data_IF_023156154444
#
_entry.id   IF_023156154444
#
_cell.length_a   1.000
_cell.length_b   1.000
_cell.length_c   1.000
_cell.angle_alpha   90.00
_cell.angle_beta   90.00
_cell.angle_gamma   90.00
#
_symmetry.space_group_name_H-M   'P 1'
#
loop_
_entity.id
_entity.type
_entity.pdbx_description
1 polymer ?
#
# COMPACT_ATOMS: atom_id res chain seq x y z
N UNK A 1 22.82 2.20 -24.15
CA UNK A 1 24.06 1.94 -23.55
C UNK A 1 25.03 1.29 -24.49
N UNK A 2 26.40 1.35 -24.55
CA UNK A 2 27.14 0.93 -25.85
C UNK A 2 27.04 -0.64 -25.31
N UNK A 3 27.34 -1.57 -24.17
CA UNK A 3 27.11 -2.56 -23.80
C UNK A 3 25.66 -3.43 -24.71
N UNK A 4 24.71 -2.87 -24.54
CA UNK A 4 24.19 -3.72 -24.71
C UNK A 4 23.37 -3.39 -26.50
N UNK A 5 23.06 -4.94 -27.20
CA UNK A 5 22.92 -4.28 -28.63
C UNK A 5 21.37 -3.73 -29.16
N UNK A 6 20.47 -3.80 -27.88
CA UNK A 6 19.71 -2.70 -27.94
C UNK A 6 19.65 -1.32 -27.43
N UNK A 7 20.79 -0.53 -26.73
CA UNK A 7 20.92 0.60 -26.73
C UNK A 7 20.08 0.63 -25.65
N UNK A 8 19.75 0.18 -24.86
CA UNK A 8 18.64 0.38 -23.19
C UNK A 8 19.77 -0.72 -22.22
N UNK A 9 20.26 0.70 -20.78
CA UNK A 9 20.30 0.44 -19.70
C UNK A 9 20.11 -0.41 -18.93
N UNK A 10 18.16 0.31 -18.89
CA UNK A 10 17.23 -0.80 -18.47
C UNK A 10 17.02 -1.86 -18.90
N UNK A 11 17.28 -3.37 -18.51
CA UNK A 11 16.64 -4.47 -18.96
C UNK A 11 15.64 -4.70 -18.47
N UNK A 12 14.41 -5.90 -19.20
CA UNK A 12 13.28 -6.49 -18.54
C UNK A 12 13.97 -7.22 -17.62
N UNK A 13 13.24 -7.92 -16.39
CA UNK A 13 13.25 -8.86 -15.72
C UNK A 13 13.61 -9.90 -16.87
N UNK A 14 14.35 -11.46 -16.26
CA UNK A 14 13.94 -12.37 -16.89
C UNK A 14 12.75 -13.20 -16.54
N UNK A 15 12.21 -13.30 -17.78
CA UNK A 15 10.88 -14.01 -18.00
C UNK A 15 10.57 -15.42 -16.09
N UNK A 16 9.86 -15.05 -15.27
CA UNK A 16 9.91 -15.97 -14.32
C UNK A 16 10.53 -15.27 -12.67
N UNK A 17 11.22 -14.16 -13.05
CA UNK A 17 11.81 -13.91 -11.73
C UNK A 17 10.69 -13.05 -11.15
N UNK A 18 10.89 -12.76 -9.64
CA UNK A 18 10.20 -12.16 -9.14
C UNK A 18 11.06 -11.32 -8.16
N UNK A 19 10.38 -10.01 -8.32
CA UNK A 19 11.61 -8.80 -7.74
C UNK A 19 11.56 -9.18 -6.26
N UNK A 20 13.10 -8.58 -5.58
CA UNK A 20 12.77 -8.92 -3.97
C UNK A 20 11.97 -7.66 -3.26
N UNK A 21 11.13 -8.21 -2.69
CA UNK A 21 10.19 -8.01 -1.67
C UNK A 21 8.44 -7.59 -2.97
N UNK A 22 8.59 -8.16 -3.58
CA UNK A 22 7.55 -8.52 -4.25
C UNK A 22 6.68 -9.75 -3.54
N UNK A 23 6.12 -9.68 -2.94
CA UNK A 23 4.57 -10.81 -2.04
C UNK A 23 4.20 -11.15 -3.27
N UNK A 24 4.96 -12.68 -3.87
CA UNK A 24 3.80 -13.54 -4.52
C UNK A 24 2.61 -13.65 -3.95
N UNK A 25 1.24 -13.93 -4.87
CA UNK A 25 0.17 -14.40 -3.98
C UNK A 25 0.70 -15.52 -3.34
N UNK A 26 -0.26 -15.72 -2.13
CA UNK A 26 0.12 -17.25 -0.96
C UNK A 26 -0.53 -17.51 -2.16
N UNK A 27 -0.13 -18.82 -2.29
CA UNK A 27 -0.68 -19.79 -3.05
C UNK A 27 -0.66 -20.80 -1.81
N UNK A 28 -2.30 -21.48 -1.33
CA UNK A 28 -2.20 -22.73 -1.30
C UNK A 28 -1.34 -23.71 -1.13
N UNK A 29 0.09 -24.05 -0.81
CA UNK A 29 0.41 -25.38 -0.86
C UNK A 29 -0.37 -26.12 -0.81
N UNK A 30 0.45 -27.00 -1.81
CA UNK A 30 -0.90 -28.53 -2.06
C UNK A 30 -1.33 -29.21 -1.04
N UNK A 31 -0.69 -28.93 0.24
CA UNK A 31 -1.20 -29.54 0.95
C UNK A 31 -1.98 -29.07 2.30
N UNK A 32 -2.40 -27.68 1.74
CA UNK A 32 -3.22 -26.84 2.33
C UNK A 32 -2.92 -26.17 3.30
N UNK A 33 -1.53 -26.01 3.36
CA UNK A 33 -1.27 -24.97 4.50
C UNK A 33 -0.81 -23.93 3.63
N UNK A 34 -0.75 -22.65 4.57
CA UNK A 34 -0.93 -21.17 3.97
C UNK A 34 1.25 -21.04 4.63
N UNK A 35 1.96 -21.38 3.34
CA UNK A 35 2.97 -21.03 4.09
C UNK A 35 3.32 -19.54 4.25
N UNK A 36 4.25 -19.65 5.54
CA UNK A 36 4.38 -18.28 6.31
C UNK A 36 5.18 -17.88 5.36
N UNK A 37 4.60 -16.34 5.02
CA UNK A 37 5.63 -15.38 4.26
C UNK A 37 6.40 -14.82 5.54
N UNK A 38 7.72 -14.97 4.99
CA UNK A 38 8.71 -13.86 5.55
C UNK A 38 8.33 -12.69 6.16
N UNK A 39 6.91 -12.43 6.42
CA UNK A 39 6.26 -11.24 6.84
C UNK A 39 7.07 -10.83 8.10
N UNK A 40 7.58 -9.89 8.86
CA UNK A 40 7.52 -9.22 9.80
C UNK A 40 6.57 -9.23 11.19
N UNK A 41 5.55 -9.43 10.89
CA UNK A 41 4.50 -9.41 10.66
C UNK A 41 3.81 -10.88 11.54
N UNK A 42 4.83 -11.87 11.82
CA UNK A 42 4.50 -13.06 12.09
C UNK A 42 2.98 -13.63 13.27
N UNK A 43 2.60 -12.50 14.08
CA UNK A 43 1.69 -12.24 14.72
C UNK A 43 0.53 -11.97 13.76
N UNK A 44 0.29 -11.33 12.79
CA UNK A 44 -0.80 -10.92 12.06
C UNK A 44 -1.20 -12.14 10.56
N UNK A 45 -2.83 -12.36 11.71
CA UNK A 45 -2.98 -13.41 10.02
C UNK A 45 -4.00 -12.78 9.02
N UNK A 46 -3.87 -12.66 8.18
CA UNK A 46 -4.27 -12.45 6.92
C UNK A 46 -5.82 -13.31 6.77
N UNK A 47 -6.90 -12.72 6.83
CA UNK A 47 -8.11 -13.58 6.83
C UNK A 47 -8.66 -13.57 5.64
N UNK A 48 -8.60 -12.42 4.48
CA UNK A 48 -9.11 -12.59 3.27
C UNK A 48 -8.66 -13.32 1.65
N UNK A 49 -9.13 -14.06 1.14
CA UNK A 49 -8.89 -14.89 0.45
C UNK A 49 -7.57 -13.64 -0.93
N UNK A 50 -6.85 -14.15 -1.20
CA UNK A 50 -5.49 -14.10 -1.87
C UNK A 50 -6.46 -12.90 -3.29
N UNK A 51 -7.04 -13.32 -3.48
CA UNK A 51 -7.46 -12.12 -4.05
C UNK A 51 -7.68 -10.70 -3.45
N UNK A 52 -8.37 -10.96 -2.53
CA UNK A 52 -8.79 -9.19 -1.78
C UNK A 52 -7.56 -8.93 -1.20
N UNK A 53 -6.86 -9.45 -0.87
CA UNK A 53 -5.18 -9.24 -0.12
C UNK A 53 -4.00 -8.68 -1.17
N UNK A 54 -4.50 -9.15 -2.21
CA UNK A 54 -3.14 -8.39 -3.14
C UNK A 54 -3.59 -7.67 -3.89
N UNK A 55 -4.96 -7.28 -4.27
CA UNK A 55 -5.55 -6.43 -5.46
C UNK A 55 -6.46 -5.23 -4.56
N UNK A 56 -7.03 -5.47 -3.28
CA UNK A 56 -7.93 -4.60 -2.84
C UNK A 56 -9.93 -5.15 -3.50
N UNK A 57 -9.65 -6.33 -3.92
CA UNK A 57 -11.11 -6.29 -4.61
C UNK A 57 -11.92 -7.80 -4.55
N UNK A 58 -12.96 -7.74 -4.48
CA UNK A 58 -13.61 -8.91 -4.34
C UNK A 58 -14.21 -9.10 -5.85
N UNK A 59 -13.79 -9.66 -6.76
CA UNK A 59 -14.27 -9.75 -8.13
C UNK A 59 -14.41 -8.31 -8.97
N UNK A 60 -15.13 -7.42 -8.93
CA UNK A 60 -15.51 -5.92 -9.65
C UNK A 60 -15.66 -4.91 -8.68
N UNK A 61 -15.66 -5.64 -7.52
CA UNK A 61 -16.11 -4.51 -6.50
C UNK A 61 -14.84 -4.31 -5.54
N UNK A 62 -15.03 -3.18 -5.48
CA UNK A 62 -13.56 -2.57 -4.09
C UNK A 62 -13.86 -3.01 -2.57
N UNK A 63 -12.98 -4.13 -2.21
CA UNK A 63 -13.70 -4.36 -0.84
C UNK A 63 -13.41 -3.23 0.29
N UNK A 64 -13.71 -3.67 1.62
CA UNK A 64 -14.14 -2.60 2.52
C UNK A 64 -13.57 -3.50 3.74
N UNK A 65 -12.86 -3.10 4.97
CA UNK A 65 -11.88 -3.49 5.75
C UNK A 65 -10.38 -3.70 5.77
N UNK A 66 -9.52 -4.04 6.41
CA UNK A 66 -8.39 -4.16 6.32
C UNK A 66 -7.92 -5.95 5.90
N UNK A 67 -7.14 -6.70 5.29
CA UNK A 67 -6.98 -7.88 5.20
C UNK A 67 -6.40 -8.88 6.00
N UNK A 68 -6.36 -8.84 7.65
CA UNK A 68 -6.23 -8.97 8.77
C UNK A 68 -7.49 -9.52 10.11
N UNK A 69 -7.24 -10.55 10.71
CA UNK A 69 -7.95 -10.66 11.84
C UNK A 69 -8.14 -9.54 12.58
N UNK A 70 -7.38 -8.87 12.94
CA UNK A 70 -7.05 -7.92 13.62
C UNK A 70 -6.03 -7.08 13.25
N UNK A 71 -6.92 -5.64 13.63
CA UNK A 71 -5.65 -4.40 13.70
C UNK A 71 -5.17 -4.15 15.22
N UNK A 72 -3.99 -4.77 15.01
CA UNK A 72 -3.27 -4.35 16.34
C UNK A 72 -2.58 -3.25 16.68
N UNK A 73 -1.64 -2.25 17.76
CA UNK A 73 -1.87 -1.38 17.53
C UNK A 73 -0.25 -1.48 16.85
N UNK A 74 0.66 -2.13 16.67
CA UNK A 74 2.24 -2.57 16.49
C UNK A 74 1.65 -2.41 14.38
N UNK A 75 0.83 -3.11 14.44
CA UNK A 75 0.22 -3.15 13.01
C UNK A 75 -0.13 -1.53 12.52
N UNK A 76 -0.65 -0.67 13.01
CA UNK A 76 -0.90 0.61 13.00
C UNK A 76 0.45 1.79 13.22
N UNK A 77 1.66 1.15 13.92
CA UNK A 77 2.94 1.69 13.85
C UNK A 77 3.70 1.33 12.80
N UNK A 78 3.59 0.33 12.35
CA UNK A 78 4.21 -0.23 11.32
C UNK A 78 3.55 0.93 9.87
N UNK A 79 2.14 1.06 9.75
CA UNK A 79 1.73 1.60 8.84
C UNK A 79 2.43 2.82 9.05
N UNK A 80 2.21 3.71 10.04
CA UNK A 80 3.00 4.91 10.88
C UNK A 80 4.32 5.46 10.31
N UNK A 81 4.76 4.14 10.28
CA UNK A 81 6.94 4.30 9.70
C UNK A 81 6.92 3.89 8.62
N UNK A 82 6.17 2.96 7.54
CA UNK A 82 6.20 2.80 6.25
C UNK A 82 5.30 4.49 5.87
N UNK A 83 4.05 5.11 6.30
CA UNK A 83 3.39 6.03 5.78
C UNK A 83 4.86 7.42 5.95
N UNK A 84 5.80 7.29 6.97
CA UNK A 84 6.69 9.05 7.30
C UNK A 84 7.25 8.46 6.08
N UNK A 85 8.21 7.55 6.09
CA UNK A 85 9.18 7.07 4.75
C UNK A 85 8.69 7.33 3.50
N UNK A 86 7.00 7.18 3.10
CA UNK A 86 7.01 7.53 1.46
C UNK A 86 5.90 8.57 1.44
N UNK A 87 4.83 8.81 2.15
CA UNK A 87 3.57 8.96 2.03
C UNK A 87 3.83 10.71 2.34
N UNK A 88 4.76 10.95 3.56
CA UNK A 88 4.66 12.28 4.37
C UNK A 88 5.52 13.39 3.41
N UNK A 89 5.77 12.54 2.93
CA UNK A 89 6.46 14.09 1.79
C UNK A 89 5.54 14.65 1.00
N UNK A 90 4.76 14.20 0.99
CA UNK A 90 4.01 14.97 -0.48
C UNK A 90 2.54 14.87 1.11
N UNK A 91 2.26 14.05 1.64
CA UNK A 91 0.46 14.02 1.86
C UNK A 91 0.54 14.66 3.80
N UNK A 92 1.75 15.04 3.77
CA UNK A 92 2.27 15.77 5.36
C UNK A 92 1.98 14.65 6.12
N UNK A 93 2.68 14.78 7.77
CA UNK A 93 2.45 14.17 8.54
C UNK A 93 1.11 14.13 9.53
N UNK A 94 0.13 15.03 9.07
CA UNK A 94 -1.24 14.51 9.39
C UNK A 94 -2.10 14.02 8.28
N UNK A 95 -1.77 13.64 6.73
CA UNK A 95 -2.40 13.57 5.89
C UNK A 95 -3.16 14.70 5.57
N UNK A 96 -2.74 15.55 5.31
CA UNK A 96 -3.53 16.88 4.98
C UNK A 96 -3.35 17.81 3.85
N UNK A 97 -2.50 16.79 3.16
CA UNK A 97 -1.85 16.98 1.52
C UNK A 97 -0.63 18.53 1.19
N UNK A 98 -0.01 18.67 2.96
CA UNK A 98 0.67 20.00 3.22
C UNK A 98 2.46 19.57 3.09
N UNK A 99 2.41 18.12 2.78
CA UNK A 99 3.88 18.01 2.85
C UNK A 99 4.93 18.57 2.11
N UNK A 100 5.91 18.68 2.56
CA UNK A 100 7.28 19.45 1.97
C UNK A 100 7.71 19.26 0.29
N UNK A 101 6.78 17.89 -0.54
CA UNK A 101 7.07 18.51 -2.14
C UNK A 101 6.00 19.28 -2.85
N UNK A 102 5.19 19.69 -2.02
CA UNK A 102 4.22 20.64 -2.56
C UNK A 102 5.06 22.46 -2.49
N UNK A 103 6.04 22.42 -1.53
CA UNK A 103 6.98 23.63 -2.11
C UNK A 103 8.16 23.63 -3.12
N UNK A 104 8.39 22.29 -3.79
CA UNK A 104 9.16 21.90 -4.42
C UNK A 104 8.18 21.92 -5.74
N UNK A 105 6.96 22.46 -6.33
CA UNK A 105 5.95 22.34 -7.38
C UNK A 105 5.16 21.28 -7.48
N UNK A 106 5.41 20.10 -6.65
CA UNK A 106 4.13 19.07 -6.88
C UNK A 106 2.73 19.95 -6.37
N UNK A 107 1.94 19.62 -7.08
CA UNK A 107 0.47 20.62 -7.19
C UNK A 107 -0.36 19.46 -7.23
N UNK A 108 -1.62 19.69 -6.81
CA UNK A 108 -2.84 18.83 -6.29
C UNK A 108 -2.63 17.41 -5.44
N UNK A 109 -2.08 17.82 -4.74
CA UNK A 109 -1.87 16.19 -3.72
C UNK A 109 -3.20 16.63 -3.23
N UNK A 110 -3.25 15.04 -2.70
CA UNK A 110 -4.94 14.81 -2.08
C UNK A 110 -4.47 15.37 -0.54
N UNK A 111 -5.93 15.65 -0.05
CA UNK A 111 -5.79 15.96 1.47
C UNK A 111 -6.67 14.93 1.62
N UNK A 112 -5.87 13.64 2.66
CA UNK A 112 -6.70 12.28 2.74
C UNK A 112 -7.50 12.97 3.72
N UNK A 113 -8.06 13.64 4.25
CA UNK A 113 -9.60 14.41 5.21
C UNK A 113 -10.63 14.56 4.31
N UNK A 114 -10.31 14.91 2.98
CA UNK A 114 -11.44 15.07 2.26
C UNK A 114 -12.31 14.01 1.90
N UNK A 115 -14.07 14.18 2.21
CA UNK A 115 -14.85 13.57 1.88
C UNK A 115 -14.72 12.22 0.84
N UNK A 116 -14.64 12.82 -0.02
CA UNK A 116 -14.57 11.69 -1.25
C UNK A 116 -13.09 10.36 -1.42
N UNK A 117 -12.35 11.02 -0.12
CA UNK A 117 -11.22 9.96 0.08
C UNK A 117 -11.83 9.42 1.24
N UNK A 118 -12.17 10.00 2.37
CA UNK A 118 -12.71 9.15 3.82
C UNK A 118 -13.59 8.19 3.20
N UNK A 119 -14.62 8.60 2.28
CA UNK A 119 -15.52 7.11 1.63
C UNK A 119 -14.96 6.57 0.48
N UNK A 120 -13.76 6.60 -0.02
CA UNK A 120 -13.26 5.48 0.06
C UNK A 120 -13.15 3.89 -0.02
N UNK A 121 -13.58 2.75 -0.40
CA UNK A 121 -13.59 1.53 0.11
C UNK A 121 -11.53 1.48 0.25
N UNK A 122 -11.32 0.74 1.65
CA UNK A 122 -9.84 0.27 1.95
C UNK A 122 -8.89 -0.28 0.54
N UNK A 123 -9.87 -1.22 -0.14
CA UNK A 123 -9.07 -2.03 -1.37
C UNK A 123 -8.77 -0.44 -2.39
N UNK A 124 -9.93 0.15 -2.54
CA UNK A 124 -9.22 1.68 -3.31
C UNK A 124 -8.55 2.42 -3.11
N UNK A 125 -8.20 2.56 -1.73
CA UNK A 125 -7.01 3.02 -1.39
C UNK A 125 -5.74 2.65 -1.42
N UNK A 126 -6.07 0.81 -0.94
CA UNK A 126 -4.33 0.02 -1.16
C UNK A 126 -4.33 0.03 -2.75
N UNK A 127 -5.40 0.03 -3.69
CA UNK A 127 -4.95 -0.06 -5.02
C UNK A 127 -4.91 1.33 -5.40
N UNK A 128 -5.03 2.17 -4.90
CA UNK A 128 -4.45 3.68 -5.46
C UNK A 128 -2.86 3.95 -4.44
N UNK A 129 -2.47 3.37 -3.95
CA UNK A 129 -1.13 3.30 -2.97
C UNK A 129 -0.54 2.12 -4.13
N UNK A 130 -1.06 1.38 -4.57
CA UNK A 130 -0.09 0.18 -5.52
C UNK A 130 -0.24 0.91 -6.82
N UNK A 131 -0.91 1.18 -7.61
CA UNK A 131 -0.79 1.44 -9.04
C UNK A 131 -0.80 2.70 -8.93
N UNK A 132 -0.73 3.95 -8.09
CA UNK A 132 -1.02 5.53 -8.64
C UNK A 132 -2.36 5.45 -8.52
N UNK A 133 -2.40 7.12 -9.31
CA UNK A 133 -3.89 7.96 -9.52
C UNK A 133 -3.74 9.01 -9.94
N UNK A 134 -3.39 9.38 -11.11
CA UNK A 134 -3.57 10.87 -11.60
C UNK A 134 -1.90 11.28 -11.26
N UNK A 135 -1.55 12.21 -10.60
CA UNK A 135 0.02 12.63 -10.74
C UNK A 135 0.78 12.05 -9.53
N UNK A 136 0.19 10.98 -8.79
CA UNK A 136 0.37 10.08 -7.98
C UNK A 136 0.96 8.82 -8.30
N UNK A 137 2.07 8.33 -8.21
CA UNK A 137 2.98 7.50 -8.38
C UNK A 137 2.50 5.84 -7.69
N UNK A 138 2.85 5.38 -8.47
CA UNK A 138 2.38 3.75 -7.65
C UNK A 138 3.50 3.18 -7.04
N UNK A 139 3.27 2.96 -5.87
CA UNK A 139 4.55 1.99 -4.82
C UNK A 139 4.36 0.71 -4.53
N UNK A 140 3.78 -0.40 -5.56
CA UNK A 140 3.36 -1.96 -5.82
C UNK A 140 4.85 -2.48 -5.74
N UNK A 141 6.03 -1.98 -6.75
CA UNK A 141 6.72 -2.54 -6.69
C UNK A 141 8.43 -2.14 -5.63
N UNK A 142 7.68 -1.29 -4.60
CA UNK A 142 8.75 -0.64 -3.28
C UNK A 142 8.45 -0.95 -2.10
N UNK A 143 6.82 -1.40 -1.68
CA UNK A 143 6.13 -1.25 -0.05
C UNK A 143 5.26 -2.36 -0.78
N UNK A 144 5.83 -3.59 0.47
CA UNK A 144 5.24 -4.80 0.63
C UNK A 144 4.17 -4.97 0.08
N UNK A 145 3.09 -5.65 0.16
CA UNK A 145 1.73 -5.65 0.23
C UNK A 145 0.89 -5.53 1.79
N UNK A 146 1.57 -6.36 2.42
CA UNK A 146 1.67 -5.73 4.17
C UNK A 146 1.47 -4.74 4.40
N UNK A 147 2.77 -4.15 4.04
CA UNK A 147 2.82 -2.63 4.61
C UNK A 147 2.35 -1.93 3.90
N UNK A 148 1.90 -1.52 2.79
CA UNK A 148 0.39 -1.00 1.86
C UNK A 148 -0.76 -0.91 2.51
N UNK A 149 -0.80 -2.27 3.24
CA UNK A 149 -2.22 -2.55 4.22
C UNK A 149 -2.34 -1.98 4.98
N UNK A 150 -0.82 -1.82 5.76
CA UNK A 150 -0.53 -1.16 7.11
C UNK A 150 -0.85 0.44 7.08
N UNK A 151 -0.35 0.91 6.24
CA UNK A 151 -0.41 2.14 5.51
C UNK A 151 -2.20 2.51 5.48
N UNK A 152 -2.70 1.75 4.57
CA UNK A 152 -4.11 1.58 4.91
C UNK A 152 -4.89 2.18 6.43
N UNK A 153 -4.11 1.07 7.00
CA UNK A 153 -4.66 1.40 8.63
C UNK A 153 -4.50 2.50 9.09
N UNK A 154 -2.90 3.30 8.74
CA UNK A 154 -2.84 4.42 9.43
C UNK A 154 -3.36 5.42 9.04
N UNK A 155 -3.74 5.37 7.54
CA UNK A 155 -4.97 6.65 7.07
C UNK A 155 -6.09 6.73 7.26
N UNK A 156 -6.61 5.47 7.84
CA UNK A 156 -7.91 5.31 8.62
C UNK A 156 -7.92 5.97 9.80
N UNK A 157 -6.37 5.36 11.03
CA UNK A 157 -6.86 6.31 11.79
C UNK A 157 -6.47 7.53 11.88
N UNK A 158 -5.45 8.26 10.67
CA UNK A 158 -5.60 10.02 11.09
C UNK A 158 -6.87 10.17 10.51
N UNK A 159 -7.47 10.07 9.70
CA UNK A 159 -9.01 10.17 9.53
C UNK A 159 -9.51 10.51 10.50
N UNK A 160 -9.95 9.01 11.57
CA UNK A 160 -10.16 9.16 12.83
C UNK A 160 -10.13 10.18 13.91
N UNK A 161 -8.98 10.42 13.45
CA UNK A 161 -8.51 11.60 14.64
C UNK A 161 -8.66 12.71 14.37
N UNK A 162 -8.77 12.91 13.26
CA UNK A 162 -9.45 14.21 12.62
C UNK A 162 -10.29 14.83 12.91
N UNK A 163 -11.57 13.63 12.96
CA UNK A 163 -13.15 13.41 12.88
C UNK A 163 -13.18 14.11 14.55
N UNK A 164 -12.32 13.43 15.37
CA UNK A 164 -12.75 13.64 17.39
C UNK A 164 -11.92 14.91 17.50
N UNK A 165 -11.60 15.65 16.59
CA UNK A 165 -10.86 17.25 16.52
C UNK A 165 -11.93 17.94 16.50
N UNK A 166 -12.82 17.84 16.41
CA UNK A 166 -14.07 18.45 15.98
C UNK A 166 -15.34 18.70 16.88
#
# INVERSE_FOLDING_TARGET
>A
SEFFADGRGNRQPIAGTVPLGYAMPMHKDVDGSTGESPSPYKQVKFSSGVSYFDTGRFDNQWGTGIPVNEVTPEFIARGQERYAISCQVCHGDTGAGNGIAGKYGLVAIANLHQSRIRDMADGEIFNTITHGKNTMMGYGDRIQVQDRWAIVAYVRTLQAAKASSK
#
